data_IF_239678207753
#
_entry.id   IF_239678207753
#
_cell.length_a   1.000
_cell.length_b   1.000
_cell.length_c   1.000
_cell.angle_alpha   90.00
_cell.angle_beta   90.00
_cell.angle_gamma   90.00
#
_symmetry.space_group_name_H-M   'P 1'
#
loop_
_entity.id
_entity.type
_entity.pdbx_description
1 polymer ?
#
# COMPACT_ATOMS: atom_id res chain seq x y z
N UNK A 1 -17.33 -3.60 9.91
CA UNK A 1 -16.89 -1.54 9.79
C UNK A 1 -15.97 -1.82 10.68
N UNK A 2 -14.68 -1.80 9.99
CA UNK A 2 -13.13 -1.48 11.13
C UNK A 2 -13.06 -0.19 11.78
N UNK A 3 -13.52 -0.15 13.13
CA UNK A 3 -13.30 1.07 13.55
C UNK A 3 -12.42 2.04 13.17
N UNK A 4 -11.98 3.13 12.49
CA UNK A 4 -10.95 3.97 11.92
C UNK A 4 -10.68 4.85 13.23
N UNK A 5 -11.20 4.97 13.60
CA UNK A 5 -10.70 5.84 14.85
C UNK A 5 -9.92 5.35 16.35
N UNK A 6 -10.14 3.82 15.84
CA UNK A 6 -8.76 3.06 17.25
C UNK A 6 -7.73 2.60 16.30
N UNK A 7 -7.64 2.59 14.88
CA UNK A 7 -6.35 2.76 14.03
C UNK A 7 -5.66 3.63 14.31
N UNK A 8 -6.06 4.96 14.45
CA UNK A 8 -5.26 6.05 14.66
C UNK A 8 -5.04 6.27 15.91
N UNK A 9 -5.80 6.01 16.80
CA UNK A 9 -5.27 5.93 18.34
C UNK A 9 -4.23 5.00 18.48
N UNK A 10 -3.71 3.66 17.88
CA UNK A 10 -2.98 2.95 18.04
C UNK A 10 -1.76 3.50 17.66
N UNK A 11 -2.07 3.75 16.20
CA UNK A 11 -0.48 4.40 15.16
C UNK A 11 -0.42 5.51 16.02
N UNK A 12 -0.77 6.23 16.53
CA UNK A 12 -0.24 7.53 17.17
C UNK A 12 0.93 7.27 18.56
N UNK A 13 -0.08 5.95 19.43
CA UNK A 13 1.09 5.21 20.51
C UNK A 13 2.10 5.11 19.85
N UNK A 14 2.23 3.95 19.22
CA UNK A 14 3.64 3.58 18.65
C UNK A 14 4.41 4.91 17.46
N UNK A 15 4.08 5.77 17.21
CA UNK A 15 5.19 6.72 16.68
C UNK A 15 5.33 7.66 17.78
N UNK A 16 4.87 7.85 18.99
CA UNK A 16 5.06 8.40 20.28
C UNK A 16 6.10 7.62 20.85
N UNK A 17 5.71 6.40 20.77
CA UNK A 17 6.96 5.60 21.13
C UNK A 17 8.05 5.49 20.96
N UNK A 18 8.27 5.28 19.67
CA UNK A 18 9.67 5.81 18.62
C UNK A 18 10.16 6.73 18.03
N UNK A 19 9.56 8.24 18.29
CA UNK A 19 10.43 9.42 18.58
C UNK A 19 10.77 8.99 20.01
N UNK A 20 10.14 8.75 21.14
CA UNK A 20 10.76 8.48 23.03
C UNK A 20 12.16 7.85 22.96
N UNK A 21 12.06 6.63 21.95
CA UNK A 21 13.22 6.07 21.83
C UNK A 21 14.10 6.15 20.80
N UNK A 22 14.43 7.01 19.94
CA UNK A 22 15.00 8.24 19.69
C UNK A 22 15.76 8.93 20.50
N UNK A 23 15.30 9.85 20.83
CA UNK A 23 15.08 10.89 21.98
C UNK A 23 15.97 10.49 22.93
N UNK A 24 15.34 9.26 23.38
CA UNK A 24 16.45 8.66 24.83
C UNK A 24 17.70 8.20 24.08
N UNK A 25 17.72 7.47 22.78
CA UNK A 25 19.05 7.54 22.27
C UNK A 25 20.31 8.54 22.04
N UNK A 26 19.93 9.89 21.75
CA UNK A 26 20.73 11.24 20.82
C UNK A 26 20.97 11.51 22.54
N UNK A 27 20.28 11.71 23.57
CA UNK A 27 20.41 12.34 24.81
C UNK A 27 21.58 11.25 25.48
N UNK A 28 21.64 9.80 25.18
CA UNK A 28 22.41 9.01 26.02
C UNK A 28 23.78 8.91 24.73
N UNK A 29 23.82 9.35 23.87
CA UNK A 29 24.78 8.68 22.98
C UNK A 29 25.48 9.64 21.91
N UNK A 30 24.76 10.66 21.84
CA UNK A 30 24.97 11.39 20.45
C UNK A 30 25.69 12.42 20.86
N UNK A 31 25.21 13.35 22.13
CA UNK A 31 25.54 13.88 22.50
C UNK A 31 26.75 14.04 23.48
N UNK A 32 27.90 12.81 23.50
CA UNK A 32 29.28 12.72 24.40
C UNK A 32 30.40 12.60 22.99
N UNK A 33 30.95 13.35 23.44
CA UNK A 33 32.31 12.53 22.56
C UNK A 33 33.16 11.30 23.31
N UNK A 34 34.56 11.35 22.92
CA UNK A 34 35.40 9.95 23.01
C UNK A 34 35.44 9.61 23.88
N UNK A 35 35.55 10.81 25.29
CA UNK A 35 36.04 11.13 26.16
C UNK A 35 34.77 10.68 27.36
N UNK A 36 33.41 11.00 26.50
CA UNK A 36 32.19 10.84 27.24
C UNK A 36 32.05 12.17 27.98
N UNK A 37 32.54 13.34 27.45
CA UNK A 37 32.07 14.71 27.72
C UNK A 37 31.11 15.00 26.82
N UNK A 38 30.02 15.78 27.26
CA UNK A 38 29.02 16.72 26.78
C UNK A 38 29.57 17.53 25.99
N UNK A 39 29.02 17.16 24.13
CA UNK A 39 29.64 18.14 23.06
C UNK A 39 29.11 19.34 23.29
N UNK A 40 30.31 20.06 23.54
CA UNK A 40 29.99 21.86 22.91
C UNK A 40 30.26 22.41 21.70
N UNK A 41 28.70 23.02 21.39
CA UNK A 41 28.70 23.15 20.11
C UNK A 41 29.04 24.22 19.65
N UNK A 42 29.71 24.72 21.02
CA UNK A 42 30.22 26.53 20.52
C UNK A 42 32.06 26.24 20.34
N UNK A 43 32.80 24.86 20.48
CA UNK A 43 33.96 24.52 20.16
C UNK A 43 34.10 23.44 19.31
N UNK A 44 35.37 23.94 18.48
CA UNK A 44 35.77 22.62 17.48
C UNK A 44 35.66 21.45 17.86
N UNK A 45 35.12 20.13 17.77
CA UNK A 45 35.01 18.91 18.32
C UNK A 45 35.53 17.86 17.52
N UNK A 46 36.17 17.13 17.27
CA UNK A 46 36.79 16.02 16.13
C UNK A 46 36.24 14.39 17.47
N UNK A 47 35.27 13.95 16.15
CA UNK A 47 34.94 12.70 16.60
C UNK A 47 35.63 11.95 16.16
N UNK A 48 36.43 10.82 17.02
CA UNK A 48 37.05 9.53 16.57
C UNK A 48 36.93 8.46 16.99
N UNK A 49 37.50 7.71 16.22
CA UNK A 49 37.48 6.16 16.06
C UNK A 49 36.60 5.65 17.89
N UNK A 50 36.57 6.17 18.65
CA UNK A 50 35.60 5.66 19.90
C UNK A 50 34.41 5.98 19.93
N UNK A 51 33.84 7.53 19.57
CA UNK A 51 32.46 7.90 19.22
C UNK A 51 31.99 6.89 18.21
N UNK A 52 32.91 6.56 16.42
CA UNK A 52 32.33 5.87 16.03
C UNK A 52 31.98 4.46 16.41
N UNK A 53 33.27 3.59 17.14
CA UNK A 53 32.89 2.32 17.13
C UNK A 53 32.09 2.40 18.58
N UNK A 54 31.47 3.37 19.08
CA UNK A 54 30.23 3.29 19.80
C UNK A 54 29.53 3.09 19.81
N UNK A 55 29.32 4.34 18.65
CA UNK A 55 27.56 4.80 17.70
C UNK A 55 26.87 3.68 16.67
N UNK A 56 28.31 3.57 16.07
CA UNK A 56 27.86 2.38 14.61
C UNK A 56 26.88 1.35 15.04
N UNK A 57 27.21 0.08 16.16
CA UNK A 57 26.13 -0.92 15.90
C UNK A 57 24.80 -0.41 16.26
N UNK A 58 24.75 0.67 17.24
CA UNK A 58 23.48 1.32 17.79
C UNK A 58 22.87 2.12 16.32
N UNK A 59 23.79 3.26 15.52
CA UNK A 59 22.81 3.39 14.28
C UNK A 59 22.71 2.10 13.66
N UNK A 60 23.49 1.01 13.37
CA UNK A 60 22.92 -0.19 12.55
C UNK A 60 21.45 -0.43 13.44
N UNK A 61 21.10 -0.93 14.33
CA UNK A 61 20.72 -1.63 14.81
C UNK A 61 19.05 -0.37 15.23
N UNK A 62 19.14 0.71 14.86
CA UNK A 62 18.28 1.50 14.63
C UNK A 62 17.70 1.38 12.94
N UNK A 63 18.62 1.88 12.08
CA UNK A 63 18.40 1.49 10.97
C UNK A 63 16.99 0.12 10.44
N UNK A 64 18.35 -0.70 11.32
CA UNK A 64 17.22 -2.57 11.04
C UNK A 64 15.56 -2.19 11.24
N UNK A 65 15.42 -1.49 13.00
CA UNK A 65 14.09 -1.39 13.45
C UNK A 65 13.45 -0.48 12.84
N UNK A 66 13.87 0.89 11.97
CA UNK A 66 13.14 1.29 11.11
C UNK A 66 12.74 1.08 9.83
N UNK A 67 13.42 0.07 8.69
CA UNK A 67 13.16 -0.70 7.74
C UNK A 67 12.24 -1.37 8.49
N UNK A 68 12.08 -2.10 9.01
CA UNK A 68 11.02 -2.57 9.95
C UNK A 68 9.49 -2.74 10.43
N UNK A 69 10.06 -1.37 10.91
CA UNK A 69 8.28 -0.73 11.23
C UNK A 69 7.71 -0.25 9.86
N UNK A 70 8.60 0.14 9.04
CA UNK A 70 8.11 0.76 7.37
C UNK A 70 7.63 -0.22 7.10
N UNK A 71 8.25 -1.96 6.48
CA UNK A 71 7.40 -2.80 6.40
C UNK A 71 6.68 -3.32 6.88
N UNK A 72 6.10 -3.13 8.32
CA UNK A 72 4.91 -3.02 9.05
C UNK A 72 4.04 -2.30 8.30
N UNK A 73 4.08 -0.81 8.64
CA UNK A 73 3.19 0.08 8.41
C UNK A 73 2.75 0.00 6.62
N UNK A 74 4.01 -0.74 6.05
CA UNK A 74 3.07 -0.60 4.42
C UNK A 74 1.95 -1.94 4.59
N UNK A 75 2.48 -2.96 4.71
CA UNK A 75 2.22 -4.31 5.02
C UNK A 75 0.09 -3.89 5.71
N UNK A 76 0.34 -3.00 6.55
CA UNK A 76 -0.84 -2.50 7.44
C UNK A 76 -1.74 -1.91 5.81
N UNK A 77 -0.99 -0.53 5.15
CA UNK A 77 -1.39 -0.31 4.58
C UNK A 77 -2.15 -1.06 3.30
N UNK A 78 -1.60 -1.93 2.59
CA UNK A 78 -2.25 -3.14 1.99
C UNK A 78 -3.01 -3.96 2.31
N UNK A 79 -2.74 -4.31 3.75
CA UNK A 79 -4.17 -5.15 4.19
C UNK A 79 -5.32 -4.10 4.11
N UNK A 80 -5.45 -2.73 4.48
CA UNK A 80 -6.25 -1.79 4.46
C UNK A 80 -6.90 -2.05 3.11
N UNK A 81 -6.31 -1.68 1.72
CA UNK A 81 -6.85 -1.55 0.78
C UNK A 81 -7.08 -2.98 0.08
N UNK A 82 -6.72 -4.40 0.06
CA UNK A 82 -7.47 -5.37 0.34
C UNK A 82 -8.63 -5.59 0.86
N UNK A 83 -8.98 -4.71 1.70
CA UNK A 83 -9.92 -4.99 2.64
C UNK A 83 -11.13 -4.15 2.19
N UNK A 84 -11.17 -3.77 1.18
CA UNK A 84 -12.40 -3.15 0.34
C UNK A 84 -12.87 -3.99 -0.60
N UNK A 85 -13.19 -4.93 -0.28
CA UNK A 85 -14.03 -5.65 -1.05
C UNK A 85 -15.22 -5.00 -1.67
N UNK A 86 -15.50 -5.11 -3.03
CA UNK A 86 -16.60 -4.47 -3.66
C UNK A 86 -17.99 -4.73 -2.90
N UNK A 87 -18.18 -3.58 -2.12
CA UNK A 87 -19.82 -4.10 -1.73
C UNK A 87 -20.95 -4.97 -2.48
N UNK A 88 -21.27 -5.56 -1.76
CA UNK A 88 -21.59 -6.77 -2.20
C UNK A 88 -22.56 -6.50 -3.49
N UNK A 89 -23.52 -5.14 -3.05
CA UNK A 89 -24.95 -4.89 -4.11
C UNK A 89 -23.67 -4.16 -5.66
N UNK A 90 -22.46 -4.00 -5.70
CA UNK A 90 -22.03 -3.26 -7.00
C UNK A 90 -21.92 -4.42 -7.32
N UNK A 91 -21.03 -5.56 -7.21
CA UNK A 91 -20.90 -6.64 -7.71
C UNK A 91 -21.92 -6.86 -8.41
N UNK A 92 -22.61 -7.15 -7.85
CA UNK A 92 -24.63 -8.03 -8.26
C UNK A 92 -24.81 -7.12 -9.43
N UNK A 93 -24.86 -5.23 -9.24
CA UNK A 93 -25.02 -4.95 -10.26
C UNK A 93 -24.33 -4.80 -11.71
N UNK A 94 -22.83 -5.06 -11.54
CA UNK A 94 -22.05 -5.50 -12.26
C UNK A 94 -22.21 -6.87 -13.31
N UNK A 95 -22.67 -7.54 -12.03
CA UNK A 95 -22.98 -9.20 -13.14
C UNK A 95 -23.90 -8.92 -13.53
N UNK A 96 -25.69 -7.96 -13.35
CA UNK A 96 -26.71 -8.17 -13.90
C UNK A 96 -26.44 -7.64 -15.23
N UNK A 97 -25.53 -6.35 -15.21
CA UNK A 97 -25.50 -5.55 -16.29
C UNK A 97 -24.29 -6.17 -17.71
N UNK A 98 -23.35 -7.31 -17.06
CA UNK A 98 -22.62 -8.19 -17.91
C UNK A 98 -23.90 -9.30 -18.45
N UNK A 99 -24.70 -9.53 -17.86
CA UNK A 99 -25.94 -10.63 -18.38
C UNK A 99 -26.92 -10.09 -19.78
N UNK A 100 -26.79 -8.85 -18.95
CA UNK A 100 -27.93 -8.19 -20.44
C UNK A 100 -27.43 -7.48 -21.62
N UNK A 101 -26.16 -7.50 -21.40
CA UNK A 101 -25.13 -6.77 -22.40
C UNK A 101 -24.44 -8.14 -23.59
N UNK A 102 -24.37 -9.81 -23.00
CA UNK A 102 -24.14 -10.73 -23.73
C UNK A 102 -25.61 -11.13 -24.19
N UNK A 103 -26.60 -11.13 -23.87
CA UNK A 103 -27.83 -11.62 -24.46
C UNK A 103 -28.38 -10.73 -25.19
N UNK A 104 -27.87 -9.12 -25.08
CA UNK A 104 -28.01 -8.19 -26.60
C UNK A 104 -28.03 -8.86 -27.35
N UNK A 105 -26.07 -8.64 -27.24
CA UNK A 105 -25.05 -9.20 -28.12
C UNK A 105 -25.35 -10.95 -29.12
N UNK A 106 -26.16 -11.89 -28.61
CA UNK A 106 -26.58 -12.91 -28.79
C UNK A 106 -28.00 -12.74 -29.74
N UNK A 107 -29.16 -11.88 -29.24
CA UNK A 107 -30.27 -11.40 -30.23
C UNK A 107 -29.71 -10.64 -31.40
N UNK A 108 -29.04 -9.80 -31.41
CA UNK A 108 -28.69 -9.12 -32.76
C UNK A 108 -27.46 -9.63 -33.08
N UNK A 109 -26.96 -11.10 -32.70
CA UNK A 109 -26.25 -12.05 -34.07
C UNK A 109 -27.13 -12.67 -34.73
N UNK A 110 -28.18 -13.44 -33.48
CA UNK A 110 -29.27 -14.24 -34.17
C UNK A 110 -29.87 -13.56 -35.20
N UNK A 111 -30.44 -11.98 -35.21
CA UNK A 111 -31.48 -11.69 -35.67
C UNK A 111 -30.31 -11.14 -37.13
N UNK A 112 -29.07 -10.53 -37.14
CA UNK A 112 -28.36 -10.82 -38.34
C UNK A 112 -28.02 -12.06 -39.05
N UNK A 113 -27.63 -13.27 -38.72
CA UNK A 113 -27.70 -14.25 -39.19
C UNK A 113 -28.82 -14.66 -39.89
N UNK A 114 -30.10 -14.61 -38.95
CA UNK A 114 -31.54 -15.02 -40.01
C UNK A 114 -31.83 -14.04 -41.21
N UNK A 115 -31.09 -12.63 -41.10
CA UNK A 115 -31.75 -11.76 -42.20
C UNK A 115 -30.73 -12.33 -43.07
N UNK A 116 -29.19 -12.43 -42.99
CA UNK A 116 -28.48 -12.97 -43.77
C UNK A 116 -28.79 -14.32 -44.58
N UNK A 117 -29.15 -15.39 -43.94
CA UNK A 117 -29.45 -16.90 -44.35
C UNK A 117 -31.24 -16.36 -45.45
N UNK A 118 -32.01 -15.61 -45.19
CA UNK A 118 -33.04 -15.49 -46.05
C UNK A 118 -32.74 -14.92 -47.28
N UNK A 119 -31.51 -13.79 -46.90
CA UNK A 119 -31.06 -12.79 -48.31
C UNK A 119 -30.27 -13.86 -49.41
N UNK A 120 -29.52 -14.63 -48.69
CA UNK A 120 -29.02 -15.64 -49.57
C UNK A 120 -29.90 -17.04 -50.23
N UNK A 121 -31.14 -16.99 -50.08
CA UNK A 121 -32.19 -18.02 -50.12
C UNK A 121 -32.85 -17.15 -51.50
N UNK A 122 -33.16 -15.94 -51.57
CA UNK A 122 -33.78 -15.26 -52.85
C UNK A 122 -33.16 -15.12 -53.87
N UNK A 123 -31.63 -14.80 -53.43
CA UNK A 123 -30.53 -14.50 -54.61
C UNK A 123 -30.32 -15.66 -55.33
N UNK A 124 -30.93 -16.99 -54.63
CA UNK A 124 -31.09 -18.33 -55.41
C UNK A 124 -32.27 -18.82 -55.82
N UNK A 125 -33.44 -17.75 -55.67
CA UNK A 125 -34.76 -18.39 -56.97
C UNK A 125 -34.71 -17.15 -58.20
N UNK A 126 -34.06 -15.99 -57.79
CA UNK A 126 -34.67 -15.02 -59.11
C UNK A 126 -32.97 -15.16 -59.89
N UNK A 127 -32.14 -16.25 -60.02
CA UNK A 127 -30.84 -17.04 -61.10
C UNK A 127 -31.24 -18.50 -61.89
N UNK A 128 -32.50 -18.52 -62.36
CA UNK A 128 -33.30 -19.24 -63.36
C UNK A 128 -34.28 -18.87 -64.21
#
# INVERSE_FOLDING_TARGET
MFNQSLLINETYNDYKKWIDESIDYVCKQVYFDDNNDKLDVSRNFILGEKYFNRNWPLIDQRLTQAGRRLASLLNQLDKNQSSKKLPSNILTHIIVLCIVLSLGIIVSLSVYLYRRHRKGQYDAMTSE
#
